data_IF_649145264860
#
_entry.id   IF_649145264860
#
_cell.length_a   1.000
_cell.length_b   1.000
_cell.length_c   1.000
_cell.angle_alpha   90.00
_cell.angle_beta   90.00
_cell.angle_gamma   90.00
#
_symmetry.space_group_name_H-M   'P 1'
#
loop_
_entity.id
_entity.type
_entity.pdbx_description
1 polymer ?
#
# COMPACT_ATOMS: atom_id res chain seq x y z
N UNK A 1 -13.33 5.47 -11.49
CA UNK A 1 -11.67 4.38 -11.55
C UNK A 1 -10.99 5.13 -10.56
N UNK A 2 -10.58 3.74 -9.53
CA UNK A 2 -9.79 4.09 -8.22
C UNK A 2 -8.42 3.60 -8.49
N UNK A 3 -7.69 4.12 -7.44
CA UNK A 3 -6.47 4.09 -7.68
C UNK A 3 -5.99 2.94 -5.95
N UNK A 4 -4.36 1.93 -6.26
CA UNK A 4 -4.27 1.76 -5.17
C UNK A 4 -2.87 1.87 -5.63
N UNK A 5 -2.21 2.06 -4.43
CA UNK A 5 -0.32 2.22 -3.98
C UNK A 5 0.55 1.24 -3.71
N UNK A 6 1.16 0.43 -4.04
CA UNK A 6 2.07 0.01 -3.33
C UNK A 6 3.49 0.51 -3.39
N UNK A 7 4.13 0.53 -2.29
CA UNK A 7 5.42 1.16 -1.96
C UNK A 7 6.33 -0.29 -1.48
N UNK A 8 7.81 -0.33 -2.18
CA UNK A 8 9.04 -1.24 -1.58
C UNK A 8 9.82 -0.08 -1.10
N UNK A 9 9.94 -0.09 0.41
CA UNK A 9 10.74 1.16 0.68
C UNK A 9 12.06 0.84 0.95
N UNK A 10 13.28 1.36 0.14
CA UNK A 10 14.63 1.45 0.15
C UNK A 10 14.94 2.48 0.80
N UNK A 11 16.47 2.22 0.99
CA UNK A 11 17.06 3.08 1.98
C UNK A 11 17.26 4.87 1.24
N UNK A 12 17.42 4.33 0.02
CA UNK A 12 17.62 5.84 -0.84
C UNK A 12 16.66 6.12 -2.47
N UNK A 13 15.66 4.63 -2.24
CA UNK A 13 15.17 5.24 -3.24
C UNK A 13 13.86 3.88 -3.00
N UNK A 14 12.68 4.66 -3.41
CA UNK A 14 11.60 3.52 -2.98
C UNK A 14 10.65 3.27 -4.14
N UNK A 15 10.27 2.16 -4.81
CA UNK A 15 9.63 1.99 -5.51
C UNK A 15 8.41 2.00 -5.34
N UNK A 16 7.29 2.81 -6.51
CA UNK A 16 6.22 3.18 -6.45
C UNK A 16 5.27 2.64 -7.54
N UNK A 17 4.14 1.66 -7.10
CA UNK A 17 3.29 0.74 -8.06
C UNK A 17 2.37 1.25 -8.22
N UNK A 18 1.66 2.06 -8.88
CA UNK A 18 0.25 2.20 -8.95
C UNK A 18 -1.15 1.16 -9.66
N UNK A 19 -1.85 0.43 -8.97
CA UNK A 19 -2.92 -0.18 -9.67
C UNK A 19 -4.22 0.52 -10.10
N UNK A 20 -5.21 0.43 -11.06
CA UNK A 20 -6.31 1.03 -11.33
C UNK A 20 -7.06 -0.37 -10.27
N UNK A 21 -8.74 -0.15 -10.61
CA UNK A 21 -9.57 -1.28 -9.62
C UNK A 21 -9.53 -2.25 -10.40
N UNK A 22 -8.90 -2.59 -11.59
CA UNK A 22 -9.42 -3.73 -12.54
C UNK A 22 -7.75 -4.46 -12.12
N UNK A 23 -6.48 -3.89 -10.93
CA UNK A 23 -5.61 -4.10 -11.42
C UNK A 23 -4.48 -4.64 -12.41
N UNK A 24 -5.15 -3.39 -12.72
CA UNK A 24 -3.65 -2.97 -14.07
C UNK A 24 -2.88 -1.75 -13.85
N UNK A 25 -1.58 -2.31 -14.05
CA UNK A 25 -0.60 -1.36 -12.97
C UNK A 25 -0.39 0.03 -14.25
N UNK A 26 -1.09 1.14 -14.19
CA UNK A 26 -1.41 2.50 -14.76
C UNK A 26 0.40 3.05 -14.23
N UNK A 27 0.71 2.93 -13.37
CA UNK A 27 2.58 3.19 -12.58
C UNK A 27 3.25 2.62 -12.41
N UNK A 28 4.41 2.33 -12.67
CA UNK A 28 5.75 1.85 -12.19
C UNK A 28 6.98 2.82 -12.34
N UNK A 29 7.52 3.43 -10.97
CA UNK A 29 8.44 4.24 -11.29
C UNK A 29 9.44 4.26 -9.70
N UNK A 30 10.44 4.64 -9.70
CA UNK A 30 11.05 4.73 -8.38
C UNK A 30 11.32 6.47 -8.16
N UNK A 31 11.47 6.58 -7.02
CA UNK A 31 11.41 7.94 -6.34
C UNK A 31 12.37 7.73 -5.08
N UNK A 32 13.21 9.03 -4.72
CA UNK A 32 14.15 9.36 -3.76
C UNK A 32 13.17 8.58 -2.39
N UNK A 33 13.61 7.97 -2.06
CA UNK A 33 13.10 7.56 -0.24
C UNK A 33 13.03 8.91 0.59
N UNK A 34 11.78 9.85 0.15
CA UNK A 34 11.34 10.89 0.49
C UNK A 34 10.03 11.22 0.29
N UNK A 35 9.31 11.33 1.80
CA UNK A 35 7.55 11.70 1.36
C UNK A 35 6.83 12.79 0.33
N UNK A 36 7.91 13.88 0.41
CA UNK A 36 7.15 14.63 -0.78
C UNK A 36 7.46 14.51 -2.29
N UNK A 37 8.86 13.30 -2.54
CA UNK A 37 9.35 12.53 -4.13
C UNK A 37 8.09 11.77 -4.27
N UNK A 38 7.47 10.69 -3.10
CA UNK A 38 6.23 10.03 -3.31
C UNK A 38 5.06 10.55 -3.43
N UNK A 39 4.79 11.90 -2.82
CA UNK A 39 3.72 12.44 -3.10
C UNK A 39 3.65 13.20 -5.03
N UNK A 40 4.94 13.65 -4.98
CA UNK A 40 4.52 14.18 -6.29
C UNK A 40 4.34 13.35 -7.86
N UNK A 41 5.10 11.98 -6.99
CA UNK A 41 5.39 10.58 -8.20
C UNK A 41 3.35 10.13 -8.13
N UNK A 42 2.95 10.40 -7.17
CA UNK A 42 1.32 10.55 -7.14
C UNK A 42 0.70 11.32 -7.04
N UNK A 43 1.13 12.58 -7.59
CA UNK A 43 0.08 13.78 -8.08
C UNK A 43 -1.07 13.62 -8.99
N UNK A 44 -0.80 13.02 -10.06
CA UNK A 44 -1.80 12.54 -11.07
C UNK A 44 -3.27 11.35 -10.31
N UNK A 45 -2.72 11.15 -9.58
CA UNK A 45 -3.84 9.72 -8.88
C UNK A 45 -4.18 10.35 -7.28
N UNK A 46 -3.79 11.77 -6.94
CA UNK A 46 -4.36 11.54 -5.27
C UNK A 46 -5.66 11.36 -5.34
N UNK A 47 -6.72 12.71 -6.14
CA UNK A 47 -7.78 12.82 -5.61
C UNK A 47 -8.87 11.07 -5.65
N UNK A 48 -8.16 9.82 -6.03
CA UNK A 48 -8.93 8.77 -6.24
C UNK A 48 -8.28 7.64 -5.74
N UNK A 49 -7.17 7.96 -5.38
CA UNK A 49 -5.92 7.41 -4.62
C UNK A 49 -6.85 6.59 -2.85
N UNK A 50 -7.16 5.54 -3.16
CA UNK A 50 -7.98 4.82 -2.35
C UNK A 50 -7.19 4.38 -0.90
N UNK A 51 -5.70 3.81 -1.44
CA UNK A 51 -5.46 3.42 -0.02
C UNK A 51 -3.54 3.49 -0.40
N UNK A 52 -2.41 3.72 0.14
CA UNK A 52 -1.08 3.20 -0.26
C UNK A 52 -0.26 2.32 0.88
N UNK A 53 -0.16 1.24 0.30
CA UNK A 53 0.33 0.54 1.13
C UNK A 53 2.05 0.49 1.20
N UNK A 54 2.39 0.13 2.33
CA UNK A 54 3.67 -0.09 2.57
C UNK A 54 4.09 -1.56 3.48
N UNK A 55 5.24 -2.12 3.53
CA UNK A 55 6.12 -2.71 4.25
C UNK A 55 6.26 -2.48 5.31
N UNK A 56 5.99 -2.93 6.60
CA UNK A 56 6.76 -2.84 7.69
C UNK A 56 8.09 -2.74 7.21
N UNK A 57 9.25 -1.71 8.45
CA UNK A 57 10.31 -1.82 7.59
C UNK A 57 10.86 -0.90 8.58
N UNK A 58 12.55 -0.65 9.00
CA UNK A 58 13.56 0.39 9.79
C UNK A 58 13.23 1.31 9.63
N UNK A 59 12.68 1.99 8.07
CA UNK A 59 12.05 3.31 7.57
C UNK A 59 10.31 3.97 8.03
N UNK A 60 9.73 2.23 8.04
CA UNK A 60 8.04 3.01 8.17
C UNK A 60 7.77 3.65 9.31
N UNK A 61 8.71 3.53 10.55
CA UNK A 61 8.38 4.46 12.05
C UNK A 61 8.55 6.16 11.27
N UNK A 62 9.23 6.31 10.60
CA UNK A 62 9.68 7.64 9.57
C UNK A 62 9.02 8.20 8.87
N UNK A 63 8.70 7.03 7.74
CA UNK A 63 8.09 7.29 6.24
C UNK A 63 6.66 7.39 6.63
N UNK A 64 6.08 6.96 7.37
CA UNK A 64 4.42 6.58 7.72
C UNK A 64 3.92 7.97 8.16
N UNK A 65 4.27 8.24 8.98
CA UNK A 65 3.55 9.25 10.15
C UNK A 65 3.58 10.51 8.99
N UNK A 66 5.22 10.62 8.13
CA UNK A 66 4.90 11.94 7.27
C UNK A 66 4.10 11.73 5.87
N UNK A 67 3.96 10.62 5.57
CA UNK A 67 2.72 10.57 4.34
C UNK A 67 1.66 10.66 4.47
N UNK A 68 1.04 10.29 6.03
CA UNK A 68 -0.44 10.66 6.66
C UNK A 68 -0.22 12.04 6.60
N UNK A 69 0.63 12.77 7.28
CA UNK A 69 0.73 14.22 7.16
C UNK A 69 0.43 14.55 6.56
N UNK A 70 1.20 14.55 5.11
CA UNK A 70 0.73 14.80 3.35
C UNK A 70 -0.45 14.65 2.79
N UNK A 71 -1.69 13.85 3.67
CA UNK A 71 -3.00 13.56 3.09
C UNK A 71 -3.02 12.72 2.37
N UNK A 72 -1.62 11.39 2.41
CA UNK A 72 -1.94 10.14 1.76
C UNK A 72 -2.48 9.09 2.15
N UNK A 73 -3.67 8.32 2.08
CA UNK A 73 -3.80 6.94 2.64
C UNK A 73 -3.04 6.00 3.12
N UNK A 74 -2.33 6.38 3.76
CA UNK A 74 -1.16 5.25 4.02
C UNK A 74 -1.22 3.78 4.72
N UNK A 75 -1.43 2.92 4.88
CA UNK A 75 -1.55 1.77 5.46
C UNK A 75 -0.07 0.77 5.66
N UNK A 76 0.65 0.66 6.71
CA UNK A 76 1.60 0.07 6.98
C UNK A 76 0.93 -1.41 6.76
N UNK A 77 1.61 -2.32 5.88
CA UNK A 77 1.54 -3.84 6.07
C UNK A 77 2.60 -4.26 7.44
N UNK A 78 2.19 -4.53 8.57
CA UNK A 78 2.66 -5.43 9.33
C UNK A 78 2.35 -6.82 8.58
N UNK A 79 3.94 -7.88 8.84
CA UNK A 79 3.58 -9.29 8.08
C UNK A 79 3.19 -10.03 8.74
N UNK A 80 2.53 -10.35 10.23
CA UNK A 80 1.98 -10.92 11.01
C UNK A 80 -0.15 -10.66 11.00
N UNK A 81 -0.11 -9.36 10.66
CA UNK A 81 -1.95 -9.47 9.75
C UNK A 81 -2.09 -9.21 8.32
N UNK A 82 -0.96 -9.38 7.35
CA UNK A 82 -1.30 -9.33 5.79
C UNK A 82 -1.03 -10.93 5.67
N UNK A 83 -0.31 -11.87 6.32
CA UNK A 83 -0.53 -13.25 6.70
C UNK A 83 -2.00 -13.72 6.46
N UNK A 84 -2.80 -13.24 7.56
CA UNK A 84 -3.72 -13.44 7.90
C UNK A 84 -4.90 -12.90 6.73
N UNK A 85 -4.83 -11.46 6.13
CA UNK A 85 -5.64 -11.27 5.57
C UNK A 85 -5.17 -11.73 4.16
N UNK A 86 -4.51 -12.02 3.75
CA UNK A 86 -4.43 -12.44 2.67
C UNK A 86 -4.30 -13.62 2.57
N UNK A 87 -4.45 -14.94 3.21
CA UNK A 87 -4.58 -15.82 3.57
C UNK A 87 -5.63 -15.82 3.95
N UNK A 88 -6.55 -15.13 4.36
CA UNK A 88 -8.55 -15.12 4.51
C UNK A 88 -8.81 -14.48 3.08
N UNK A 89 -8.38 -13.58 2.38
CA UNK A 89 -8.53 -13.44 1.15
C UNK A 89 -8.52 -14.49 0.37
N UNK A 90 -6.88 -14.99 0.08
CA UNK A 90 -6.97 -16.37 -0.67
C UNK A 90 -8.60 -17.68 -0.33
N UNK A 91 -8.46 -17.84 0.90
CA UNK A 91 -9.65 -18.82 1.43
C UNK A 91 -10.83 -18.42 1.00
N UNK A 92 -11.05 -16.90 0.42
CA UNK A 92 -12.86 -16.78 0.60
C UNK A 92 -13.47 -16.97 -1.08
N UNK A 93 -12.53 -17.50 -1.69
CA UNK A 93 -12.95 -18.38 -3.31
C UNK A 93 -13.63 -19.00 -3.59
N UNK A 94 -13.97 -20.11 -2.24
CA UNK A 94 -14.98 -21.37 -2.23
C UNK A 94 -15.05 -21.79 -0.65
N UNK A 95 -16.75 -21.44 -0.89
CA UNK A 95 -17.99 -21.89 0.07
C UNK A 95 -17.58 -22.92 1.47
N UNK A 96 -17.36 -22.58 2.67
CA UNK A 96 -18.01 -23.46 3.62
C UNK A 96 -18.19 -21.99 4.65
N UNK A 97 -19.10 -22.19 5.11
CA UNK A 97 -19.87 -21.77 6.36
C UNK A 97 -19.52 -22.51 7.91
N UNK A 98 -18.44 -22.49 8.36
CA UNK A 98 -17.98 -23.00 9.90
C UNK A 98 -17.38 -22.23 11.06
N UNK A 99 -18.77 -22.06 11.81
CA UNK A 99 -18.17 -21.47 13.09
C UNK A 99 -16.79 -21.50 13.42
N UNK A 100 -16.58 -20.66 14.75
CA UNK A 100 -15.20 -21.08 14.99
C UNK A 100 -14.48 -19.99 16.08
N UNK A 101 -14.93 -18.89 16.97
CA UNK A 101 -14.40 -18.99 18.51
C UNK A 101 -12.90 -18.29 18.17
N UNK A 102 -13.19 -16.94 19.26
CA UNK A 102 -12.28 -16.12 20.05
C UNK A 102 -11.57 -15.19 19.32
#
# INVERSE_FOLDING_TARGET
MEFFCGLDVGMDETAVCVVDDKGQVVLETAVVTDPDAVRTALAPYLSRLRRLGHEAGSLSPWLHPELVKLGLPAVCLETLHVRAALKAQRNKTDRADALGIA
#
